data_IF_623058236247
#
_entry.id   IF_623058236247
#
_cell.length_a   1.000
_cell.length_b   1.000
_cell.length_c   1.000
_cell.angle_alpha   90.00
_cell.angle_beta   90.00
_cell.angle_gamma   90.00
#
_symmetry.space_group_name_H-M   'P 1'
#
loop_
_entity.id
_entity.type
_entity.pdbx_description
1 polymer ?
#
# COMPACT_ATOMS: atom_id res chain seq x y z
N UNK A 1 37.19 28.28 -5.51
CA UNK A 1 37.26 27.56 -4.45
C UNK A 1 36.57 26.33 -5.13
N UNK A 2 37.27 25.45 -4.61
CA UNK A 2 36.93 24.01 -4.91
C UNK A 2 35.80 23.34 -4.13
N UNK A 3 34.44 23.09 -4.35
CA UNK A 3 33.46 22.78 -3.30
C UNK A 3 33.55 21.29 -2.56
N UNK A 4 33.66 21.57 -2.07
CA UNK A 4 33.56 20.49 -0.94
C UNK A 4 33.03 19.06 -1.02
N UNK A 5 33.00 17.98 -1.11
CA UNK A 5 32.75 16.95 -1.30
C UNK A 5 31.33 16.50 -1.32
N UNK A 6 30.56 17.07 -0.07
CA UNK A 6 29.34 17.20 0.45
C UNK A 6 28.45 18.32 -0.43
N UNK A 7 29.39 19.49 -0.87
CA UNK A 7 28.72 20.46 -1.80
C UNK A 7 28.54 20.17 -2.85
N UNK A 8 29.04 19.17 -3.56
CA UNK A 8 29.08 18.49 -4.90
C UNK A 8 27.98 17.60 -5.08
N UNK A 9 27.51 16.74 -3.86
CA UNK A 9 26.70 15.72 -3.66
C UNK A 9 25.06 16.68 -3.40
N UNK A 10 25.16 17.80 -2.57
CA UNK A 10 24.31 18.98 -2.97
C UNK A 10 23.17 19.84 -4.02
N UNK A 11 25.29 19.87 -4.54
CA UNK A 11 24.26 20.71 -6.22
C UNK A 11 23.62 19.63 -6.58
N UNK A 12 24.42 18.23 -7.08
CA UNK A 12 24.09 16.81 -7.71
C UNK A 12 22.72 16.63 -7.16
N UNK A 13 21.90 16.78 -5.86
CA UNK A 13 21.04 16.36 -5.26
C UNK A 13 19.72 17.77 -5.89
N UNK A 14 19.85 18.89 -5.60
CA UNK A 14 19.19 19.57 -5.91
C UNK A 14 18.86 20.34 -7.63
N UNK A 15 19.76 19.65 -8.43
CA UNK A 15 19.51 19.63 -9.92
C UNK A 15 18.67 18.58 -10.24
N UNK A 16 18.86 17.71 -9.37
CA UNK A 16 17.51 16.19 -9.65
C UNK A 16 16.65 16.79 -9.16
N UNK A 17 16.47 17.39 -7.99
CA UNK A 17 15.39 17.95 -6.67
C UNK A 17 15.02 19.56 -6.90
N UNK A 18 14.67 19.52 -8.34
CA UNK A 18 14.52 20.98 -7.92
C UNK A 18 12.86 20.95 -7.82
N UNK A 19 12.00 19.98 -7.24
CA UNK A 19 10.97 20.05 -7.09
C UNK A 19 10.72 18.70 -5.56
N UNK A 20 12.05 18.60 -4.95
CA UNK A 20 12.11 17.52 -3.93
C UNK A 20 12.57 18.21 -2.70
N UNK A 21 11.57 18.62 -1.67
CA UNK A 21 12.05 19.01 0.19
C UNK A 21 11.41 17.79 0.78
N UNK A 22 12.71 17.70 1.26
CA UNK A 22 12.24 16.35 2.57
C UNK A 22 12.18 17.29 4.15
N UNK A 23 11.12 16.51 4.69
CA UNK A 23 10.17 17.01 5.87
C UNK A 23 10.10 16.09 6.94
N UNK A 24 10.37 17.11 8.27
CA UNK A 24 10.72 15.94 9.37
C UNK A 24 8.68 16.64 9.92
N UNK A 25 8.29 15.81 10.78
CA UNK A 25 7.03 15.80 11.48
C UNK A 25 6.65 16.26 13.18
N UNK A 26 6.31 17.59 13.46
CA UNK A 26 6.30 17.85 14.75
C UNK A 26 4.87 17.69 15.42
N UNK A 27 4.65 17.45 16.57
CA UNK A 27 3.62 17.68 17.39
C UNK A 27 2.92 18.97 17.25
N UNK A 28 1.84 19.15 17.29
CA UNK A 28 0.74 20.64 16.93
C UNK A 28 1.14 21.56 18.08
N UNK A 29 0.94 20.97 19.41
CA UNK A 29 2.14 21.87 20.90
C UNK A 29 3.26 21.86 20.55
N UNK A 30 4.13 21.41 19.68
CA UNK A 30 5.73 21.60 20.29
C UNK A 30 6.15 22.51 18.56
N UNK A 31 6.46 23.41 19.62
CA UNK A 31 7.07 24.57 18.41
C UNK A 31 8.61 23.96 18.52
N UNK A 32 9.12 24.43 17.31
CA UNK A 32 10.94 24.15 16.85
C UNK A 32 11.72 25.11 17.76
N UNK A 33 11.53 26.18 18.51
CA UNK A 33 12.41 26.81 19.44
C UNK A 33 11.92 26.28 21.14
N UNK A 34 10.75 25.74 21.10
CA UNK A 34 11.17 24.61 22.37
C UNK A 34 11.65 23.70 22.12
N UNK A 35 11.92 22.75 21.40
CA UNK A 35 12.82 22.00 20.79
C UNK A 35 14.27 22.65 21.16
N UNK A 36 14.43 23.64 20.48
CA UNK A 36 15.81 23.69 20.41
C UNK A 36 16.02 24.16 22.12
N UNK A 37 15.66 24.36 23.15
CA UNK A 37 15.93 24.97 24.30
C UNK A 37 15.90 23.92 24.71
N UNK A 38 15.09 22.46 24.69
CA UNK A 38 15.21 21.35 25.10
C UNK A 38 16.66 20.57 24.73
N UNK A 39 17.07 20.76 23.50
CA UNK A 39 18.14 20.40 23.25
C UNK A 39 19.78 21.51 23.38
N UNK A 40 19.23 22.06 23.45
CA UNK A 40 20.43 23.33 24.38
C UNK A 40 20.45 23.33 25.38
N UNK A 41 19.74 22.85 26.36
CA UNK A 41 20.44 22.27 27.75
C UNK A 41 21.00 21.22 27.95
N UNK A 42 20.12 19.92 27.40
CA UNK A 42 20.70 18.75 27.24
C UNK A 42 21.93 18.29 26.92
N UNK A 43 22.07 19.07 25.70
CA UNK A 43 23.60 19.60 24.82
C UNK A 43 25.10 20.04 25.52
N UNK A 44 24.56 21.28 26.46
CA UNK A 44 25.14 22.31 27.11
C UNK A 44 26.59 21.99 27.92
N UNK A 45 27.76 22.10 26.81
CA UNK A 45 28.93 21.65 27.39
C UNK A 45 29.46 20.67 26.70
N UNK A 46 28.40 19.66 25.95
CA UNK A 46 29.03 18.41 25.85
C UNK A 46 29.17 18.28 24.30
N UNK A 47 28.66 18.79 23.12
CA UNK A 47 29.24 18.31 21.71
C UNK A 47 27.46 19.69 20.97
N UNK A 48 27.95 20.39 19.32
CA UNK A 48 26.99 20.50 18.73
C UNK A 48 26.15 19.33 18.89
N UNK A 49 24.62 19.68 18.20
CA UNK A 49 23.41 19.46 18.28
C UNK A 49 22.70 19.62 16.67
N UNK A 50 21.73 18.83 16.37
CA UNK A 50 21.33 19.44 15.35
C UNK A 50 19.29 19.34 15.41
N UNK A 51 18.75 20.42 15.64
CA UNK A 51 17.21 20.14 15.63
C UNK A 51 16.82 19.14 14.99
N UNK A 52 16.92 19.01 13.59
CA UNK A 52 16.64 18.40 12.39
C UNK A 52 16.47 16.90 12.87
N UNK A 53 17.79 16.79 13.86
CA UNK A 53 18.05 14.97 13.90
C UNK A 53 16.86 14.85 14.81
N UNK A 54 17.04 15.84 16.00
CA UNK A 54 15.33 15.78 17.07
C UNK A 54 13.88 15.16 16.41
N UNK A 55 13.76 16.56 14.97
CA UNK A 55 12.76 16.35 14.59
C UNK A 55 12.55 14.94 14.04
N UNK A 56 13.54 14.19 13.27
CA UNK A 56 13.67 13.16 12.47
C UNK A 56 13.55 12.12 13.59
N UNK A 57 13.92 11.82 15.34
CA UNK A 57 13.72 11.04 15.69
C UNK A 57 11.75 11.13 16.18
N UNK A 58 11.06 12.30 16.24
CA UNK A 58 9.78 12.18 16.59
C UNK A 58 9.00 11.75 14.83
N UNK A 59 9.40 12.18 13.76
CA UNK A 59 8.74 11.92 12.45
C UNK A 59 9.02 10.39 12.53
N UNK A 60 10.22 9.60 12.59
CA UNK A 60 10.27 8.20 13.16
C UNK A 60 9.17 7.65 13.53
N UNK A 61 8.68 8.39 14.58
CA UNK A 61 7.67 7.71 15.82
C UNK A 61 6.43 7.63 14.80
N UNK A 62 5.99 8.83 14.33
CA UNK A 62 5.12 9.04 13.74
C UNK A 62 5.12 8.11 12.61
N UNK A 63 5.81 8.05 11.74
CA UNK A 63 5.72 7.50 10.51
C UNK A 63 5.41 6.07 10.79
N UNK A 64 6.21 5.40 11.90
CA UNK A 64 5.81 3.64 11.97
C UNK A 64 4.31 3.24 12.91
N UNK A 65 4.11 4.60 13.70
CA UNK A 65 2.43 4.30 13.86
C UNK A 65 1.71 4.33 13.28
N UNK A 66 1.74 5.44 12.59
CA UNK A 66 0.47 5.39 11.37
C UNK A 66 0.63 4.28 10.32
N UNK A 67 2.41 3.70 9.63
CA UNK A 67 2.55 2.67 8.98
C UNK A 67 1.88 1.72 9.70
N UNK A 68 1.85 1.34 10.39
CA UNK A 68 2.06 -0.11 11.18
C UNK A 68 0.43 -0.41 11.50
N UNK A 69 0.65 -1.69 10.25
CA UNK A 69 -0.64 -2.50 9.95
C UNK A 69 -1.36 -2.87 11.23
N UNK A 70 -2.55 -2.88 11.23
CA UNK A 70 -3.55 -3.34 12.72
C UNK A 70 -2.94 -5.06 13.34
N UNK A 71 -3.33 -5.76 12.70
CA UNK A 71 -2.44 -6.94 12.98
C UNK A 71 -1.47 -7.22 14.20
N UNK A 72 -0.33 -6.01 13.80
CA UNK A 72 1.08 -5.67 14.37
C UNK A 72 0.85 -4.77 16.04
N UNK A 73 -0.63 -4.33 15.60
CA UNK A 73 -1.36 -3.09 16.83
C UNK A 73 -1.10 -4.51 18.42
N UNK A 74 -0.07 -3.39 19.32
CA UNK A 74 0.05 -4.66 20.56
C UNK A 74 -1.10 -3.42 21.67
N UNK A 75 -1.13 -3.93 22.89
CA UNK A 75 -1.97 -3.01 23.68
C UNK A 75 -0.89 -1.72 24.30
N UNK A 76 0.01 -1.93 23.95
CA UNK A 76 1.00 -0.77 24.28
C UNK A 76 1.02 0.27 23.04
N UNK A 77 0.55 -0.05 21.97
CA UNK A 77 0.25 0.59 20.76
C UNK A 77 -1.14 1.63 21.26
N UNK A 78 -2.16 0.81 21.45
CA UNK A 78 -3.19 1.63 21.83
C UNK A 78 -3.26 2.94 23.05
N UNK A 79 -2.21 1.79 23.45
CA UNK A 79 -1.96 3.47 25.16
C UNK A 79 -1.51 4.73 24.54
N UNK A 80 -0.41 4.36 23.18
CA UNK A 80 0.19 5.48 22.37
C UNK A 80 1.64 4.97 22.42
N UNK A 81 2.18 3.87 22.53
CA UNK A 81 3.74 3.43 22.59
C UNK A 81 3.77 3.09 20.98
N UNK A 82 4.97 3.23 20.54
CA UNK A 82 5.67 2.83 19.30
C UNK A 82 6.72 2.06 19.71
N UNK A 83 7.32 0.72 19.39
CA UNK A 83 8.28 -0.24 19.27
C UNK A 83 9.16 0.59 18.12
N UNK A 84 10.60 1.09 18.84
CA UNK A 84 11.42 1.75 17.05
C UNK A 84 12.49 0.95 17.29
N UNK A 85 12.75 0.26 16.27
CA UNK A 85 14.07 -0.91 16.25
C UNK A 85 15.55 0.29 16.46
N UNK A 86 15.89 0.18 16.46
CA UNK A 86 17.55 0.90 16.45
C UNK A 86 18.19 1.50 14.94
N UNK A 87 18.02 0.43 14.18
CA UNK A 87 18.21 0.26 12.84
C UNK A 87 17.31 1.88 12.08
N UNK A 88 16.44 1.67 12.35
CA UNK A 88 15.65 3.13 11.80
C UNK A 88 15.94 4.10 12.50
N UNK A 89 16.29 4.19 13.77
CA UNK A 89 17.05 5.78 14.44
C UNK A 89 18.45 5.74 13.87
N UNK A 90 19.66 5.02 13.43
CA UNK A 90 20.49 4.89 12.93
C UNK A 90 20.67 5.24 11.62
N UNK A 91 19.03 5.09 10.85
CA UNK A 91 19.46 5.66 9.48
C UNK A 91 18.87 7.34 9.22
N UNK A 92 18.13 7.19 9.85
CA UNK A 92 17.88 8.32 10.29
C UNK A 92 18.45 9.74 10.99
N UNK A 93 18.45 9.44 11.83
CA UNK A 93 18.98 10.23 13.37
C UNK A 93 20.36 10.10 13.07
N UNK A 94 21.16 8.89 13.47
CA UNK A 94 22.41 8.83 13.33
C UNK A 94 23.17 7.61 14.10
N UNK A 95 24.32 7.51 14.42
CA UNK A 95 24.47 6.41 15.80
C UNK A 95 24.71 7.01 17.18
N UNK A 96 24.74 8.13 17.25
CA UNK A 96 24.46 8.97 18.18
C UNK A 96 23.01 9.22 18.49
N UNK A 97 21.57 8.36 18.29
CA UNK A 97 20.97 8.67 18.31
C UNK A 97 20.05 8.66 19.77
N UNK A 98 20.82 7.82 20.85
CA UNK A 98 20.52 7.75 21.56
C UNK A 98 20.02 9.16 22.59
N UNK A 99 21.50 10.03 22.27
CA UNK A 99 21.53 11.68 23.01
C UNK A 99 20.03 12.49 22.73
N UNK A 100 19.95 11.89 21.00
CA UNK A 100 18.64 13.07 21.19
C UNK A 100 17.35 12.10 21.55
N UNK A 101 17.30 11.39 21.90
CA UNK A 101 16.38 10.35 22.41
C UNK A 101 15.93 10.79 24.10
N UNK A 102 17.57 10.49 24.83
CA UNK A 102 17.70 10.85 25.93
C UNK A 102 17.50 12.36 26.54
N UNK A 103 17.81 13.52 25.14
CA UNK A 103 17.17 14.74 25.17
C UNK A 103 15.78 15.00 25.17
N UNK A 104 14.75 14.39 24.59
CA UNK A 104 13.49 14.39 24.52
C UNK A 104 12.95 13.59 25.80
N UNK A 105 13.77 12.92 26.34
CA UNK A 105 13.01 12.11 28.13
C UNK A 105 12.87 12.90 28.72
N UNK A 106 14.27 13.88 28.80
CA UNK A 106 14.77 14.83 29.52
C UNK A 106 14.24 16.27 29.83
N UNK A 107 13.97 16.70 28.38
CA UNK A 107 12.84 17.65 28.12
C UNK A 107 11.56 17.10 28.78
N UNK A 108 10.94 16.08 28.58
CA UNK A 108 9.66 15.90 29.15
C UNK A 108 8.70 15.64 28.02
N UNK A 109 9.30 16.00 26.47
CA UNK A 109 8.22 15.41 25.22
C UNK A 109 7.86 13.89 24.79
N UNK A 110 9.03 13.08 25.19
CA UNK A 110 8.72 11.79 25.48
C UNK A 110 8.91 11.31 26.64
N UNK A 111 8.11 10.03 27.22
CA UNK A 111 8.00 8.81 27.48
C UNK A 111 8.29 7.51 26.85
N UNK A 112 8.43 6.42 28.04
CA UNK A 112 8.97 5.23 27.51
C UNK A 112 8.43 3.87 28.43
N UNK A 113 8.17 3.31 27.88
CA UNK A 113 7.95 1.83 28.30
C UNK A 113 9.44 1.09 29.13
N UNK A 114 10.22 1.53 28.50
CA UNK A 114 11.76 1.28 28.84
C UNK A 114 11.50 -0.51 29.03
N UNK A 115 10.66 -1.41 28.03
CA UNK A 115 10.72 -2.61 28.15
C UNK A 115 11.26 -2.94 27.11
N UNK A 116 12.70 -3.75 26.55
CA UNK A 116 12.88 -4.40 25.67
C UNK A 116 13.30 -5.79 25.76
N UNK A 117 12.45 -6.62 25.44
CA UNK A 117 12.36 -8.20 24.92
C UNK A 117 13.80 -8.48 23.66
N UNK A 118 14.56 -9.52 23.96
CA UNK A 118 15.49 -10.19 23.08
C UNK A 118 14.46 -10.79 21.98
N UNK A 119 15.12 -10.34 20.71
CA UNK A 119 14.13 -10.83 19.50
C UNK A 119 12.68 -10.61 19.32
N UNK A 120 12.06 -10.53 20.23
CA UNK A 120 10.49 -9.97 20.31
C UNK A 120 10.21 -8.70 20.53
N UNK A 121 11.04 -8.00 21.23
CA UNK A 121 10.31 -6.48 21.20
C UNK A 121 11.49 -4.98 21.19
N UNK A 122 11.37 -4.52 20.57
CA UNK A 122 12.29 -3.19 20.76
C UNK A 122 11.58 -1.77 22.18
N UNK A 123 12.59 -1.42 22.76
CA UNK A 123 11.75 0.05 23.39
C UNK A 123 10.61 0.52 22.88
N UNK A 124 9.68 0.58 23.32
CA UNK A 124 8.25 1.52 23.46
C UNK A 124 8.74 3.03 23.65
N UNK A 125 8.41 4.31 22.65
CA UNK A 125 8.36 5.30 22.93
C UNK A 125 6.70 6.22 22.76
N UNK A 126 6.34 6.96 23.56
CA UNK A 126 5.37 7.79 23.44
C UNK A 126 5.62 9.50 23.40
N UNK A 127 4.92 9.99 22.39
CA UNK A 127 5.06 11.06 22.50
C UNK A 127 4.07 12.12 23.65
N UNK A 128 4.37 12.75 24.53
CA UNK A 128 3.56 13.10 25.78
C UNK A 128 1.91 13.42 25.17
N UNK A 129 1.21 13.08 25.75
CA UNK A 129 -0.43 13.58 24.72
C UNK A 129 -0.46 14.98 24.81
N UNK A 130 0.06 15.66 25.84
CA UNK A 130 -0.04 17.23 25.51
C UNK A 130 -0.26 17.55 24.20
N UNK A 131 1.38 17.49 23.78
CA UNK A 131 1.71 18.10 22.32
C UNK A 131 1.03 17.53 21.41
N UNK A 132 0.32 16.48 21.77
CA UNK A 132 -0.64 15.77 20.39
C UNK A 132 -1.89 16.15 20.40
N UNK A 133 -2.30 16.70 21.31
CA UNK A 133 -3.65 16.85 21.83
C UNK A 133 -3.58 18.20 21.02
N UNK A 134 -4.86 18.17 19.70
CA UNK A 134 -5.26 19.16 19.49
C UNK A 134 -6.24 20.45 20.03
N UNK A 135 -6.06 21.77 19.90
CA UNK A 135 -6.92 22.31 20.17
C UNK A 135 -8.39 22.77 19.58
N UNK A 136 -9.47 22.86 20.36
CA UNK A 136 -10.97 22.90 19.63
C UNK A 136 -11.07 23.70 18.42
N UNK A 137 -11.50 22.45 17.49
CA UNK A 137 -11.40 23.07 15.49
C UNK A 137 -10.27 22.43 15.20
N UNK A 138 -9.41 21.86 15.66
CA UNK A 138 -7.94 21.49 15.25
C UNK A 138 -8.35 19.90 15.06
N UNK A 139 -8.37 19.10 13.87
CA UNK A 139 -8.01 17.30 13.81
C UNK A 139 -6.56 17.42 13.74
N UNK A 140 -5.46 18.47 13.20
CA UNK A 140 -4.24 17.99 13.13
C UNK A 140 -3.60 18.02 14.80
N UNK A 141 -2.81 16.42 14.27
CA UNK A 141 -1.75 16.20 15.69
C UNK A 141 -0.36 16.58 15.21
N UNK A 142 0.02 16.90 14.12
CA UNK A 142 1.49 16.94 13.77
C UNK A 142 1.37 18.36 12.62
N UNK A 143 2.25 19.03 12.77
CA UNK A 143 2.65 20.26 11.55
C UNK A 143 4.23 19.48 10.85
N UNK A 144 4.59 19.83 9.43
CA UNK A 144 5.40 19.97 8.74
C UNK A 144 6.36 20.77 8.84
N UNK A 145 7.87 20.23 9.35
CA UNK A 145 8.89 21.40 9.32
C UNK A 145 9.91 20.95 8.18
N UNK A 146 10.03 21.50 6.83
CA UNK A 146 10.83 21.26 5.66
C UNK A 146 12.88 21.09 6.62
N UNK A 147 13.69 19.96 6.44
CA UNK A 147 14.79 19.61 6.35
C UNK A 147 15.53 20.34 5.64
N UNK A 148 16.97 21.11 6.42
CA UNK A 148 17.46 22.00 5.95
C UNK A 148 19.15 21.50 6.64
N UNK A 149 19.30 20.44 7.40
CA UNK A 149 20.32 20.10 7.07
C UNK A 149 21.12 19.00 5.97
N UNK A 150 21.87 19.18 5.39
CA UNK A 150 22.24 18.70 4.59
C UNK A 150 22.64 17.19 4.64
N UNK A 151 22.61 16.67 5.75
CA UNK A 151 22.90 14.90 6.18
C UNK A 151 21.79 14.88 6.29
N UNK A 152 20.45 15.37 6.44
CA UNK A 152 19.27 14.32 6.48
C UNK A 152 18.85 14.55 4.80
N UNK A 153 18.98 15.54 4.19
CA UNK A 153 18.91 15.86 2.86
C UNK A 153 18.89 14.73 2.16
N UNK A 154 21.13 14.49 2.31
CA UNK A 154 21.38 13.40 1.61
C UNK A 154 20.94 12.35 2.10
N UNK A 155 20.85 11.54 3.18
CA UNK A 155 19.97 10.33 3.79
C UNK A 155 18.71 9.84 3.01
N UNK A 156 17.78 11.06 2.92
CA UNK A 156 16.84 10.84 2.41
C UNK A 156 16.25 10.52 0.95
N UNK A 157 17.22 11.42 0.52
CA UNK A 157 17.77 10.93 -1.34
C UNK A 157 18.59 9.93 -1.62
N UNK A 158 19.70 9.19 -0.53
CA UNK A 158 20.24 7.74 -0.76
C UNK A 158 19.07 6.70 -0.33
N UNK A 159 17.98 6.78 0.82
CA UNK A 159 17.28 5.70 0.57
C UNK A 159 16.25 6.30 -0.36
N UNK A 160 15.78 6.89 -1.07
CA UNK A 160 15.33 6.86 -2.43
C UNK A 160 15.49 6.45 -3.43
N UNK A 161 17.46 6.44 -3.93
CA UNK A 161 17.52 6.18 -4.99
C UNK A 161 18.12 4.17 -4.94
N UNK A 162 18.41 3.87 -3.02
CA UNK A 162 18.31 2.65 -3.20
C UNK A 162 16.72 1.93 -3.43
N UNK A 163 15.76 2.17 -3.27
CA UNK A 163 14.31 2.17 -3.74
C UNK A 163 14.54 1.94 -5.41
N UNK A 164 14.61 3.11 -5.53
CA UNK A 164 14.71 2.89 -7.51
C UNK A 164 15.89 2.28 -7.93
N UNK A 165 16.65 1.40 -7.59
CA UNK A 165 17.61 0.62 -7.92
C UNK A 165 17.10 -0.96 -8.03
N UNK A 166 15.90 -1.07 -6.98
CA UNK A 166 15.39 -1.98 -7.02
C UNK A 166 14.13 -2.21 -8.56
N UNK A 167 14.46 -1.73 -9.31
CA UNK A 167 13.53 -1.81 -11.03
C UNK A 167 15.02 -1.79 -11.87
N UNK A 168 15.85 -2.11 -11.34
CA UNK A 168 17.22 -2.63 -12.44
C UNK A 168 15.86 -3.80 -13.40
N UNK A 169 16.33 -3.16 -14.71
CA UNK A 169 15.59 -4.65 -15.53
C UNK A 169 14.32 -4.75 -15.99
N UNK A 170 13.33 -3.73 -15.10
CA UNK A 170 11.91 -3.73 -15.69
C UNK A 170 11.27 -2.34 -15.85
N UNK A 171 11.82 -2.23 -16.92
CA UNK A 171 11.37 -1.04 -17.66
C UNK A 171 9.96 -0.14 -17.69
N UNK A 172 9.19 -1.08 -18.04
CA UNK A 172 7.62 -0.49 -17.64
C UNK A 172 6.81 -0.03 -16.16
N UNK A 173 7.80 -0.68 -15.32
CA UNK A 173 7.41 -0.39 -14.21
C UNK A 173 8.44 0.55 -13.54
N UNK A 174 9.44 0.96 -14.37
CA UNK A 174 10.27 2.00 -14.23
C UNK A 174 9.53 3.47 -14.49
N UNK A 175 8.98 3.48 -15.63
CA UNK A 175 7.96 4.18 -16.54
C UNK A 175 7.14 4.54 -15.30
N UNK A 176 6.44 3.50 -15.19
CA UNK A 176 5.01 3.24 -13.87
C UNK A 176 5.54 4.46 -12.74
N UNK A 177 6.67 4.18 -12.16
CA UNK A 177 6.76 4.95 -10.96
C UNK A 177 6.87 6.43 -11.48
N UNK A 178 7.82 6.97 -12.58
CA UNK A 178 8.02 8.39 -12.77
C UNK A 178 6.82 8.48 -13.46
N UNK A 179 5.91 7.74 -13.56
CA UNK A 179 4.57 8.44 -14.01
C UNK A 179 3.59 8.70 -12.55
N UNK A 180 4.29 7.85 -11.67
CA UNK A 180 3.31 7.75 -10.00
C UNK A 180 3.43 8.74 -9.40
N UNK A 181 5.07 9.46 -9.51
CA UNK A 181 5.63 10.43 -9.07
C UNK A 181 5.03 12.07 -9.78
N UNK A 182 5.05 11.94 -11.08
CA UNK A 182 4.06 13.05 -11.52
C UNK A 182 2.45 13.27 -10.81
N UNK A 183 1.77 11.84 -10.88
CA UNK A 183 0.27 12.02 -10.29
C UNK A 183 0.68 12.25 -8.65
N UNK A 184 1.84 11.97 -7.99
CA UNK A 184 1.94 12.39 -6.52
C UNK A 184 1.92 14.14 -6.46
N UNK A 185 2.53 14.66 -7.66
CA UNK A 185 2.22 16.29 -7.72
C UNK A 185 1.43 16.79 -8.16
N UNK A 186 0.12 16.12 -8.38
CA UNK A 186 -0.83 17.13 -8.78
C UNK A 186 -2.34 16.44 -7.75
N UNK A 187 -1.66 16.07 -6.43
CA UNK A 187 -2.25 16.09 -5.35
C UNK A 187 -3.61 17.69 -4.77
N UNK A 188 -3.87 17.83 -4.61
CA UNK A 188 -4.83 18.37 -4.12
C UNK A 188 -5.12 18.59 -2.64
N UNK A 189 -4.39 19.07 -2.06
CA UNK A 189 -4.42 19.67 -0.85
C UNK A 189 -5.30 20.49 -0.08
N UNK A 190 -5.50 21.35 -0.99
CA UNK A 190 -6.71 22.50 -0.31
C UNK A 190 -7.76 21.91 -0.50
N UNK A 191 -8.40 21.58 -1.26
CA UNK A 191 -9.81 20.80 -1.36
C UNK A 191 -9.77 19.64 -0.17
N UNK A 192 -8.71 18.78 -0.27
CA UNK A 192 -8.68 17.79 0.96
C UNK A 192 -8.37 18.14 2.25
N UNK A 193 -7.83 19.31 2.58
CA UNK A 193 -8.51 19.89 3.99
C UNK A 193 -9.68 20.48 4.40
N UNK A 194 -10.33 21.59 3.01
CA UNK A 194 -11.90 21.62 3.10
C UNK A 194 -12.80 20.64 3.37
N UNK A 195 -12.64 19.48 3.06
CA UNK A 195 -13.37 18.89 3.11
C UNK A 195 -13.12 18.04 4.57
N UNK A 196 -11.69 17.68 5.23
CA UNK A 196 -12.18 17.20 6.35
C UNK A 196 -12.31 18.24 7.82
N UNK A 197 -11.70 19.75 7.11
CA UNK A 197 -12.46 20.63 7.84
C UNK A 197 -14.23 20.92 7.90
N UNK A 198 -14.75 20.34 6.97
CA UNK A 198 -16.16 20.30 6.95
C UNK A 198 -16.65 19.06 7.59
N UNK A 199 -16.35 18.09 7.61
CA UNK A 199 -16.22 16.32 7.84
C UNK A 199 -16.15 17.04 9.75
N UNK A 200 -14.98 17.06 10.00
CA UNK A 200 -14.78 17.83 11.55
C UNK A 200 -15.80 18.71 12.43
N UNK A 201 -16.16 19.62 11.25
CA UNK A 201 -17.63 20.76 11.77
C UNK A 201 -18.86 19.89 11.98
N UNK A 202 -19.36 19.26 11.08
CA UNK A 202 -20.09 18.09 11.12
C UNK A 202 -20.16 16.77 12.04
N UNK A 203 -19.31 16.22 12.17
CA UNK A 203 -19.58 15.18 13.18
C UNK A 203 -18.21 15.07 14.30
N UNK A 204 -17.54 16.43 14.76
CA UNK A 204 -16.46 16.62 15.93
C UNK A 204 -15.22 15.95 15.01
N UNK A 205 -13.99 16.45 15.60
CA UNK A 205 -12.57 16.18 15.25
C UNK A 205 -12.38 14.45 15.12
N UNK A 206 -13.18 13.86 16.01
CA UNK A 206 -12.97 12.00 16.82
C UNK A 206 -13.56 11.66 15.27
N UNK A 207 -14.31 12.18 14.00
CA UNK A 207 -14.55 11.29 13.47
C UNK A 207 -13.54 10.58 12.28
N UNK A 208 -14.25 9.35 11.97
CA UNK A 208 -13.46 8.34 10.90
C UNK A 208 -13.84 8.03 9.71
N UNK A 209 -12.84 8.06 8.48
CA UNK A 209 -13.02 7.86 7.32
C UNK A 209 -12.63 6.18 7.29
N UNK A 210 -13.76 5.33 7.31
CA UNK A 210 -13.75 3.99 7.74
C UNK A 210 -13.31 3.94 9.08
N UNK A 211 -11.62 3.50 8.98
CA UNK A 211 -10.81 3.37 10.28
C UNK A 211 -9.95 3.67 10.77
N UNK A 212 -9.53 5.14 9.93
CA UNK A 212 -9.14 6.24 9.78
C UNK A 212 -9.11 7.42 10.67
N UNK A 213 -8.73 8.39 11.23
CA UNK A 213 -8.66 9.77 11.42
C UNK A 213 -8.65 10.27 10.61
N UNK A 214 -9.50 11.75 10.58
CA UNK A 214 -9.51 12.94 9.64
C UNK A 214 -7.77 13.30 9.29
N UNK A 215 -6.96 12.98 10.54
CA UNK A 215 -5.46 13.12 10.57
C UNK A 215 -4.91 12.30 9.56
N UNK A 216 -4.87 11.49 9.86
CA UNK A 216 -4.61 9.81 9.21
C UNK A 216 -4.51 9.65 7.86
N UNK A 217 -6.02 10.33 7.29
CA UNK A 217 -6.02 10.62 6.10
C UNK A 217 -5.22 11.62 5.48
N UNK A 218 -5.52 13.12 6.00
CA UNK A 218 -4.42 13.93 5.20
C UNK A 218 -3.07 13.97 5.51
N UNK A 219 -2.38 13.02 6.42
CA UNK A 219 -1.01 12.70 6.46
C UNK A 219 -1.14 11.64 5.08
N UNK A 220 -1.47 11.09 4.73
CA UNK A 220 -1.27 10.04 3.86
C UNK A 220 -0.96 11.19 2.43
N UNK A 221 -2.24 12.21 2.26
CA UNK A 221 -2.27 12.88 1.05
C UNK A 221 -0.68 13.71 0.76
N UNK A 222 -0.66 14.50 2.12
CA UNK A 222 0.75 15.26 2.16
C UNK A 222 1.57 14.21 2.23
N UNK A 223 2.12 13.04 2.69
CA UNK A 223 3.16 12.66 2.38
C UNK A 223 3.36 11.55 0.91
N UNK A 224 1.85 11.56 -0.08
CA UNK A 224 1.92 11.61 -1.05
C UNK A 224 2.52 12.96 -2.00
N UNK A 225 2.05 13.71 -1.86
CA UNK A 225 2.43 15.02 -2.51
C UNK A 225 4.13 15.51 -2.57
N UNK A 226 4.48 14.80 -1.30
CA UNK A 226 5.98 14.99 -0.48
C UNK A 226 6.97 14.12 -1.83
N UNK A 227 6.65 13.28 -2.31
CA UNK A 227 7.01 12.00 -2.94
C UNK A 227 7.55 10.84 -2.22
N UNK A 228 7.07 10.89 -1.30
CA UNK A 228 7.26 10.05 -0.26
C UNK A 228 6.53 8.55 -0.49
N UNK A 229 7.34 8.46 -1.81
CA UNK A 229 6.89 6.90 -2.37
C UNK A 229 7.14 5.20 -1.45
N UNK A 230 5.97 4.98 -1.13
CA UNK A 230 6.25 3.83 -0.92
C UNK A 230 6.30 3.05 -2.06
N UNK A 231 7.70 2.38 -2.26
CA UNK A 231 8.17 1.52 -4.07
C UNK A 231 8.42 0.27 -3.75
N UNK A 232 7.21 -0.54 -4.54
CA UNK A 232 7.69 -1.96 -4.42
C UNK A 232 7.91 -2.45 -5.84
N UNK A 233 8.60 -2.61 -7.03
CA UNK A 233 7.96 -2.45 -8.11
C UNK A 233 7.46 -4.23 -8.56
N UNK A 234 7.85 -4.77 -7.81
CA UNK A 234 7.51 -6.16 -7.64
C UNK A 234 7.65 -7.02 -6.36
N UNK A 235 6.73 -7.06 -5.53
CA UNK A 235 6.83 -7.91 -4.86
C UNK A 235 7.04 -9.43 -5.03
N UNK A 236 7.51 -10.37 -4.13
CA UNK A 236 7.98 -11.72 -4.76
C UNK A 236 6.73 -12.43 -4.12
N UNK A 237 5.28 -12.26 -3.79
CA UNK A 237 4.22 -13.40 -4.01
C UNK A 237 3.47 -13.09 -5.37
N UNK A 238 2.88 -11.82 -5.47
CA UNK A 238 2.06 -11.91 -6.70
C UNK A 238 2.59 -10.84 -7.69
N UNK A 239 3.84 -10.69 -8.06
CA UNK A 239 4.50 -9.89 -8.37
C UNK A 239 4.18 -8.19 -8.94
N UNK A 240 2.64 -7.99 -7.96
CA UNK A 240 2.18 -6.92 -7.88
C UNK A 240 2.90 -5.38 -7.97
N UNK A 241 2.47 -4.50 -8.34
CA UNK A 241 3.45 -2.92 -8.07
C UNK A 241 2.74 -2.56 -7.09
N UNK A 242 3.70 -1.89 -6.26
CA UNK A 242 3.03 -1.27 -4.91
C UNK A 242 3.67 0.34 -5.07
N UNK A 243 3.12 1.10 -5.00
CA UNK A 243 3.60 2.47 -4.45
C UNK A 243 2.31 3.22 -3.13
N UNK A 244 2.91 4.12 -3.24
CA UNK A 244 2.08 5.01 -2.39
C UNK A 244 0.11 5.34 -2.48
N UNK A 245 0.21 5.51 -4.09
CA UNK A 245 -1.04 5.26 -4.86
C UNK A 245 -2.04 4.33 -4.02
N UNK A 246 -1.32 2.96 -4.50
CA UNK A 246 -1.74 1.79 -4.40
C UNK A 246 -2.23 1.22 -3.07
N UNK A 247 -1.30 2.13 -2.11
CA UNK A 247 -2.38 2.24 -0.64
C UNK A 247 -2.81 3.32 0.16
N UNK A 248 -3.17 4.07 -0.79
CA UNK A 248 -4.07 4.88 -0.66
C UNK A 248 -5.65 4.48 -0.17
N UNK A 249 -6.14 4.81 0.56
CA UNK A 249 -7.52 4.66 0.62
C UNK A 249 -8.26 5.13 -0.34
N UNK A 250 -9.56 4.17 -1.09
CA UNK A 250 -10.14 4.37 -2.04
C UNK A 250 -10.76 6.14 -1.56
N UNK A 251 -11.36 6.50 -1.04
CA UNK A 251 -11.95 7.70 -0.58
C UNK A 251 -11.45 8.80 -0.78
N UNK A 252 -10.00 8.76 -0.55
CA UNK A 252 -8.66 10.01 -0.74
C UNK A 252 -8.60 10.26 -2.59
N UNK A 253 -8.84 9.08 -3.35
CA UNK A 253 -8.17 9.25 -4.65
C UNK A 253 -8.40 10.57 -5.60
N UNK A 254 -9.68 10.57 -5.29
CA UNK A 254 -10.56 11.97 -5.46
C UNK A 254 -9.59 12.99 -5.40
N UNK A 255 -8.52 12.72 -4.86
CA UNK A 255 -7.61 14.56 -4.63
C UNK A 255 -6.50 13.96 -5.59
N UNK A 256 -6.18 13.08 -5.95
CA UNK A 256 -5.19 12.89 -7.32
C UNK A 256 -5.42 13.57 -8.13
N UNK A 257 -4.87 14.42 -8.86
CA UNK A 257 -5.29 15.07 -10.27
C UNK A 257 -5.10 14.78 -11.35
N UNK A 258 -5.81 14.33 -12.43
CA UNK A 258 -5.25 14.22 -13.73
C UNK A 258 -6.10 14.94 -14.63
N UNK A 259 -5.00 15.62 -15.47
CA UNK A 259 -5.52 16.80 -16.37
C UNK A 259 -6.65 17.90 -15.17
N UNK A 260 -6.48 18.31 -14.10
CA UNK A 260 -7.16 19.03 -13.40
C UNK A 260 -8.26 18.63 -12.76
N UNK A 261 -8.69 17.30 -12.90
CA UNK A 261 -9.60 16.99 -12.55
C UNK A 261 -9.59 15.21 -11.78
N UNK A 262 -10.53 15.35 -10.88
CA UNK A 262 -10.46 13.73 -10.37
C UNK A 262 -10.52 12.67 -11.22
N UNK A 263 -9.55 11.37 -10.94
CA UNK A 263 -9.47 10.33 -12.12
C UNK A 263 -10.60 9.49 -11.84
N UNK A 264 -10.85 8.69 -12.76
CA UNK A 264 -11.71 7.65 -13.17
C UNK A 264 -11.08 6.05 -12.82
N UNK A 265 -11.98 5.41 -12.76
CA UNK A 265 -11.20 3.80 -12.27
C UNK A 265 -11.37 2.77 -12.98
N UNK A 266 -11.29 1.91 -13.21
CA UNK A 266 -11.11 1.09 -14.27
C UNK A 266 -11.09 0.07 -14.14
N UNK A 267 -12.28 -0.77 -13.44
CA UNK A 267 -12.06 -1.60 -12.11
C UNK A 267 -12.25 -3.16 -12.86
N UNK A 268 -11.89 -4.14 -12.46
CA UNK A 268 -12.19 -5.39 -13.31
C UNK A 268 -12.97 -6.44 -12.33
N UNK A 269 -13.92 -6.88 -12.69
CA UNK A 269 -15.30 -7.36 -11.64
C UNK A 269 -14.63 -8.88 -11.55
N UNK A 270 -14.54 -8.90 -10.16
CA UNK A 270 -14.15 -10.16 -9.60
C UNK A 270 -12.76 -10.84 -10.45
N UNK A 271 -12.02 -9.96 -10.18
CA UNK A 271 -10.90 -10.57 -11.26
C UNK A 271 -9.92 -11.74 -10.98
N UNK A 272 -9.84 -11.81 -9.30
CA UNK A 272 -9.07 -13.51 -9.05
C UNK A 272 -9.96 -14.63 -9.22
N UNK A 273 -11.62 -14.58 -9.02
CA UNK A 273 -12.42 -15.63 -9.64
C UNK A 273 -12.31 -15.67 -11.40
N UNK A 274 -12.39 -14.80 -12.07
CA UNK A 274 -11.89 -14.72 -13.45
C UNK A 274 -10.53 -15.32 -14.18
N UNK A 275 -9.57 -14.80 -13.46
CA UNK A 275 -8.77 -15.36 -13.66
C UNK A 275 -8.44 -16.69 -13.17
N UNK A 276 -9.30 -17.16 -12.25
CA UNK A 276 -9.29 -18.46 -12.09
C UNK A 276 -9.84 -19.60 -12.84
N UNK A 277 -11.12 -18.99 -13.42
CA UNK A 277 -11.69 -19.48 -14.68
C UNK A 277 -10.77 -19.95 -15.78
N UNK A 278 -9.97 -18.43 -16.11
CA UNK A 278 -8.90 -18.30 -17.54
C UNK A 278 -7.98 -19.59 -17.20
N UNK A 279 -7.36 -19.92 -16.08
CA UNK A 279 -6.44 -21.31 -15.64
C UNK A 279 -6.97 -22.24 -16.28
N UNK A 280 -8.57 -22.55 -15.24
CA UNK A 280 -9.01 -23.51 -15.64
C UNK A 280 -9.35 -23.76 -17.20
N UNK A 281 -10.18 -23.14 -17.91
CA UNK A 281 -10.38 -23.24 -19.28
C UNK A 281 -9.74 -23.13 -20.33
N UNK A 282 -8.59 -22.16 -20.37
CA UNK A 282 -7.52 -21.58 -21.19
C UNK A 282 -6.36 -21.83 -20.41
N UNK A 283 -5.81 -23.08 -20.12
CA UNK A 283 -4.55 -23.05 -19.58
C UNK A 283 -3.10 -22.90 -20.25
N UNK A 284 -3.47 -23.02 -21.56
CA UNK A 284 -2.46 -23.10 -22.58
C UNK A 284 -2.09 -21.39 -22.91
N UNK A 285 -3.53 -20.60 -22.92
CA UNK A 285 -2.92 -19.35 -23.18
C UNK A 285 -2.38 -18.86 -21.98
N UNK A 286 -2.55 -19.44 -20.90
CA UNK A 286 -1.93 -18.58 -19.53
C UNK A 286 -0.50 -19.28 -19.03
N UNK A 287 -0.02 -20.57 -19.58
CA UNK A 287 1.17 -20.62 -19.62
C UNK A 287 2.07 -20.21 -20.81
N UNK A 288 1.59 -19.42 -22.07
CA UNK A 288 2.31 -18.61 -22.68
C UNK A 288 2.48 -17.58 -22.25
N UNK A 289 2.03 -16.85 -21.14
CA UNK A 289 2.35 -15.13 -20.47
C UNK A 289 4.13 -15.60 -20.50
N UNK A 290 4.84 -14.61 -21.09
CA UNK A 290 6.29 -14.65 -20.94
C UNK A 290 6.45 -13.72 -19.74
N UNK A 291 7.16 -13.85 -18.79
CA UNK A 291 7.87 -13.02 -17.53
C UNK A 291 7.19 -13.73 -16.10
N UNK A 292 6.26 -14.03 -16.45
CA UNK A 292 5.13 -14.77 -15.04
C UNK A 292 6.25 -16.27 -14.65
N UNK A 293 6.53 -16.47 -13.14
CA UNK A 293 6.95 -17.45 -12.93
C UNK A 293 5.60 -18.31 -12.08
N UNK A 294 4.78 -19.01 -13.67
CA UNK A 294 3.95 -19.45 -13.83
C UNK A 294 3.99 -21.03 -13.42
N UNK A 295 3.26 -21.78 -12.38
CA UNK A 295 4.09 -22.63 -11.77
C UNK A 295 2.90 -23.35 -12.56
N UNK A 296 3.35 -24.51 -13.84
CA UNK A 296 2.98 -24.75 -14.33
C UNK A 296 2.05 -25.96 -13.84
N UNK A 297 2.63 -26.71 -12.92
CA UNK A 297 1.57 -28.06 -12.38
C UNK A 297 0.60 -27.30 -11.03
N UNK A 298 0.10 -26.52 -11.21
CA UNK A 298 -0.42 -25.49 -10.31
C UNK A 298 -1.64 -25.29 -11.47
N UNK A 299 -1.31 -24.75 -12.51
CA UNK A 299 -1.99 -24.46 -14.24
C UNK A 299 -2.96 -26.40 -13.89
N UNK A 300 -1.75 -26.87 -14.74
CA UNK A 300 -1.88 -28.40 -15.06
C UNK A 300 -3.57 -28.57 -14.19
N UNK A 301 -3.10 -28.55 -12.75
CA UNK A 301 -3.81 -29.17 -11.65
C UNK A 301 -5.28 -28.30 -11.49
N UNK A 302 -5.75 -26.70 -11.90
CA UNK A 302 -6.64 -26.18 -11.60
C UNK A 302 -7.35 -27.06 -13.11
N UNK A 303 -6.75 -27.09 -14.17
CA UNK A 303 -7.33 -27.12 -15.70
C UNK A 303 -8.14 -28.52 -15.36
N UNK A 304 -7.09 -29.28 -15.03
CA UNK A 304 -7.53 -31.32 -14.79
C UNK A 304 -8.83 -31.08 -14.17
N UNK A 305 -9.57 -30.58 -12.83
CA UNK A 305 -10.67 -30.47 -12.66
C UNK A 305 -11.61 -30.23 -13.74
N UNK A 306 -11.43 -28.97 -14.26
CA UNK A 306 -12.41 -28.65 -15.74
C UNK A 306 -12.50 -29.55 -16.39
N UNK A 307 -11.35 -30.17 -16.89
CA UNK A 307 -11.81 -31.01 -17.90
C UNK A 307 -12.35 -32.67 -17.47
N UNK A 308 -12.00 -33.20 -16.32
CA UNK A 308 -12.50 -34.14 -15.38
C UNK A 308 -14.15 -34.14 -15.41
N UNK A 309 -14.74 -32.85 -15.76
CA UNK A 309 -15.68 -32.54 -16.13
C UNK A 309 -17.14 -32.52 -14.85
N UNK A 310 -16.01 -32.70 -13.20
CA UNK A 310 -16.43 -32.57 -12.06
C UNK A 310 -18.20 -31.01 -11.89
N UNK A 311 -19.17 -31.51 -11.87
CA UNK A 311 -20.16 -30.45 -12.07
C UNK A 311 -20.47 -29.31 -11.56
N UNK A 312 -19.69 -29.20 -10.16
CA UNK A 312 -19.34 -28.47 -9.47
C UNK A 312 -18.42 -27.36 -9.55
N UNK A 313 -17.50 -27.81 -10.26
CA UNK A 313 -16.86 -27.05 -10.21
C UNK A 313 -16.25 -26.25 -11.81
N UNK A 314 -17.05 -27.04 -13.02
CA UNK A 314 -17.32 -27.15 -14.13
C UNK A 314 -18.36 -25.27 -13.99
N UNK A 315 -19.46 -25.70 -13.23
CA UNK A 315 -19.98 -24.51 -12.53
C UNK A 315 -19.79 -23.17 -12.11
N UNK A 316 -19.25 -23.57 -11.02
CA UNK A 316 -18.22 -22.71 -10.84
C UNK A 316 -17.16 -21.62 -11.20
N UNK A 317 -16.25 -22.54 -12.01
CA UNK A 317 -15.52 -21.56 -13.38
C UNK A 317 -16.24 -20.91 -14.44
N UNK A 318 -17.79 -21.74 -14.89
CA UNK A 318 -17.93 -20.64 -16.14
C UNK A 318 -18.97 -19.71 -15.61
N UNK A 319 -19.61 -19.79 -14.44
CA UNK A 319 -20.36 -18.47 -13.97
C UNK A 319 -19.03 -17.37 -13.61
N UNK A 320 -17.42 -17.75 -12.83
CA UNK A 320 -16.49 -17.23 -12.72
C UNK A 320 -16.02 -16.45 -13.56
N UNK A 321 -16.61 -16.72 -15.55
CA UNK A 321 -16.04 -16.31 -16.54
C UNK A 321 -17.28 -15.35 -16.79
N UNK A 322 -18.37 -15.52 -16.29
CA UNK A 322 -19.71 -14.67 -16.87
C UNK A 322 -19.68 -13.39 -15.46
N UNK A 323 -18.50 -13.25 -14.84
CA UNK A 323 -18.96 -12.56 -13.75
C UNK A 323 -20.45 -12.79 -12.59
N UNK A 324 -20.49 -13.70 -12.48
CA UNK A 324 -21.34 -13.66 -11.98
C UNK A 324 -21.59 -15.08 -10.64
N UNK A 325 -20.31 -15.29 -10.46
CA UNK A 325 -19.87 -16.30 -9.20
C UNK A 325 -19.93 -15.99 -8.14
N UNK A 326 -20.60 -14.64 -7.30
CA UNK A 326 -20.85 -13.98 -6.16
C UNK A 326 -22.40 -14.67 -5.68
N UNK A 327 -23.64 -14.58 -6.90
CA UNK A 327 -24.70 -14.31 -6.71
C UNK A 327 -24.86 -16.38 -7.21
N UNK A 328 -24.18 -17.15 -7.71
CA UNK A 328 -23.78 -18.67 -7.85
C UNK A 328 -23.56 -18.98 -6.23
N UNK A 329 -22.91 -18.18 -5.64
CA UNK A 329 -22.52 -19.36 -4.19
C UNK A 329 -23.36 -18.32 -3.22
N UNK A 330 -24.11 -17.66 -3.74
CA UNK A 330 -25.88 -17.26 -2.62
C UNK A 330 -26.50 -18.36 -2.84
N UNK A 331 -26.48 -18.63 -4.12
CA UNK A 331 -28.06 -19.88 -4.24
C UNK A 331 -27.48 -20.90 -3.86
N UNK A 332 -26.16 -21.45 -3.81
CA UNK A 332 -25.02 -22.72 -3.42
C UNK A 332 -25.70 -22.89 -2.25
N UNK A 333 -25.27 -21.60 -1.42
CA UNK A 333 -24.92 -21.77 0.08
C UNK A 333 -26.23 -21.76 0.62
N UNK A 334 -27.78 -21.48 0.22
CA UNK A 334 -28.77 -21.48 1.16
C UNK A 334 -29.21 -22.59 1.45
N UNK A 335 -28.79 -23.58 0.99
CA UNK A 335 -28.86 -25.25 1.73
C UNK A 335 -28.01 -25.21 2.94
N UNK A 336 -27.19 -24.20 3.37
CA UNK A 336 -26.22 -25.17 4.36
C UNK A 336 -26.27 -23.62 5.52
N UNK A 337 -26.62 -22.44 4.39
CA UNK A 337 -26.07 -21.18 5.52
C UNK A 337 -27.78 -20.63 5.34
N UNK A 338 -28.14 -19.61 6.31
CA UNK A 338 -29.09 -18.63 5.81
C UNK A 338 -29.05 -17.46 4.32
N UNK A 339 -29.87 -16.95 4.01
CA UNK A 339 -29.49 -16.27 2.94
C UNK A 339 -28.80 -15.09 2.60
N UNK A 340 -27.71 -14.98 1.88
CA UNK A 340 -26.52 -13.96 2.60
C UNK A 340 -26.01 -13.28 1.52
N UNK A 341 -25.97 -11.80 1.72
CA UNK A 341 -25.53 -10.71 0.65
C UNK A 341 -24.43 -11.20 -0.52
N UNK A 342 -24.05 -10.66 -1.24
CA UNK A 342 -23.53 -10.93 -2.33
C UNK A 342 -21.56 -10.54 -1.56
N UNK A 343 -21.58 -9.42 -0.60
CA UNK A 343 -20.64 -9.02 0.26
C UNK A 343 -20.29 -10.56 1.20
N UNK A 344 -21.15 -11.26 1.69
CA UNK A 344 -21.21 -12.24 2.41
C UNK A 344 -20.19 -13.21 1.29
N UNK A 345 -21.19 -13.48 0.39
CA UNK A 345 -20.72 -14.39 -0.50
C UNK A 345 -19.12 -14.25 -0.98
N UNK A 346 -19.13 -12.84 -1.55
CA UNK A 346 -17.50 -12.88 -2.34
C UNK A 346 -15.93 -13.13 -0.16
N UNK A 347 -17.00 -12.50 1.07
CA UNK A 347 -15.66 -13.20 1.76
C UNK A 347 -15.80 -14.97 2.14
N UNK A 348 -16.49 -15.55 1.59
CA UNK A 348 -16.84 -16.97 1.66
C UNK A 348 -15.69 -17.18 0.91
N UNK A 349 -15.87 -16.79 -0.16
CA UNK A 349 -14.91 -17.33 -1.55
C UNK A 349 -13.60 -17.10 -1.36
N UNK A 350 -13.53 -15.69 -0.65
CA UNK A 350 -11.81 -15.19 -0.69
C UNK A 350 -11.84 -16.21 0.97
N UNK A 351 -12.15 -16.21 1.55
CA UNK A 351 -11.75 -17.57 3.09
C UNK A 351 -11.77 -18.75 2.42
N UNK A 352 -12.66 -19.17 1.62
CA UNK A 352 -12.02 -20.67 1.15
C UNK A 352 -10.53 -21.22 0.24
N UNK A 353 -10.72 -20.17 -0.63
CA UNK A 353 -9.75 -19.97 -2.08
C UNK A 353 -8.63 -19.92 -1.54
N UNK A 354 -8.31 -18.90 -0.39
CA UNK A 354 -7.32 -18.46 -0.04
C UNK A 354 -6.48 -18.47 1.20
N UNK A 355 -7.26 -19.86 1.75
CA UNK A 355 -6.81 -20.36 2.73
C UNK A 355 -6.13 -21.92 2.85
N UNK A 356 -5.00 -22.23 3.64
CA UNK A 356 -4.92 -23.36 3.69
C UNK A 356 -5.39 -24.46 4.43
N UNK A 357 -5.26 -26.08 4.21
CA UNK A 357 -5.95 -27.17 4.96
C UNK A 357 -6.29 -26.31 6.46
N UNK A 358 -5.61 -25.77 7.02
CA UNK A 358 -6.07 -26.07 8.57
C UNK A 358 -6.68 -24.53 8.54
N UNK A 359 -6.11 -23.56 7.84
CA UNK A 359 -7.62 -22.25 8.29
C UNK A 359 -8.80 -22.67 7.47
N UNK A 360 -9.85 -22.06 8.08
CA UNK A 360 -11.31 -22.06 8.05
C UNK A 360 -11.66 -23.60 8.00
N UNK A 361 -11.17 -24.30 8.84
CA UNK A 361 -12.06 -25.55 9.02
C UNK A 361 -12.66 -26.05 8.50
N UNK A 362 -13.85 -25.55 9.77
CA UNK A 362 -15.71 -26.08 9.92
C UNK A 362 -16.11 -25.19 8.85
N UNK A 363 -15.29 -23.78 7.97
CA UNK A 363 -16.19 -23.10 6.86
C UNK A 363 -16.25 -24.11 5.85
N UNK A 364 -14.39 -24.52 5.39
CA UNK A 364 -14.51 -25.53 4.16
C UNK A 364 -15.08 -27.09 4.17
N UNK A 365 -14.95 -27.35 5.11
CA UNK A 365 -15.96 -28.72 5.43
C UNK A 365 -17.59 -28.15 5.25
N UNK A 366 -18.33 -27.24 5.63
CA UNK A 366 -19.32 -26.96 5.04
C UNK A 366 -19.78 -26.54 3.73
N UNK A 367 -18.89 -25.75 3.46
CA UNK A 367 -18.73 -25.23 1.61
C UNK A 367 -18.42 -26.27 0.93
N UNK A 368 -17.66 -27.83 1.43
CA UNK A 368 -17.70 -28.84 0.70
C UNK A 368 -18.73 -29.81 0.45
N UNK A 369 -19.78 -29.68 1.49
CA UNK A 369 -21.15 -30.26 1.13
C UNK A 369 -21.91 -29.84 -0.37
N UNK A 370 -21.53 -28.29 -0.73
CA UNK A 370 -22.08 -28.05 -1.46
C UNK A 370 -21.15 -27.49 -3.24
N UNK A 371 -20.04 -27.55 -2.84
CA UNK A 371 -18.90 -27.27 -3.60
C UNK A 371 -17.84 -28.48 -3.42
N UNK A 372 -17.86 -29.71 -3.33
CA UNK A 372 -16.93 -30.91 -2.63
C UNK A 372 -15.47 -30.57 -3.59
N UNK A 373 -15.60 -30.41 -5.01
CA UNK A 373 -14.61 -30.49 -5.91
C UNK A 373 -13.99 -28.85 -5.96
N UNK A 374 -14.23 -27.82 -5.25
CA UNK A 374 -13.67 -26.83 -5.30
C UNK A 374 -13.14 -26.64 -3.68
N UNK A 375 -13.60 -27.44 -2.46
CA UNK A 375 -12.60 -27.58 -2.00
C UNK A 375 -11.91 -28.22 -1.53
N UNK A 376 -11.78 -29.26 -2.25
CA UNK A 376 -10.87 -30.36 -3.01
C UNK A 376 -9.31 -29.71 -3.45
N UNK A 377 -9.49 -28.82 -4.52
CA UNK A 377 -8.84 -28.50 -5.48
C UNK A 377 -7.74 -27.46 -4.54
N UNK A 378 -8.55 -26.61 -3.30
CA UNK A 378 -8.17 -25.22 -2.91
C UNK A 378 -7.45 -25.94 -1.71
N UNK A 379 -7.59 -26.80 -1.02
CA UNK A 379 -7.35 -27.89 0.31
C UNK A 379 -5.27 -28.58 -0.80
N UNK A 380 -6.05 -29.28 -1.36
CA UNK A 380 -4.69 -29.84 -2.49
C UNK A 380 -3.39 -28.57 -2.67
N UNK A 381 -4.25 -27.66 -3.32
CA UNK A 381 -3.27 -26.60 -3.59
C UNK A 381 -2.52 -25.68 -2.76
N UNK A 382 -2.93 -25.11 -2.00
CA UNK A 382 -2.72 -24.29 -0.34
C UNK A 382 -2.52 -25.08 0.44
N UNK A 383 -1.97 -26.22 0.55
CA UNK A 383 -1.45 -27.03 1.14
C UNK A 383 0.02 -26.39 2.03
N UNK A 384 0.18 -26.84 3.42
CA UNK A 384 1.64 -26.71 3.74
C UNK A 384 2.22 -24.95 3.45
N UNK A 385 1.29 -24.24 3.77
CA UNK A 385 1.00 -22.64 3.63
C UNK A 385 1.66 -22.60 2.25
N UNK A 386 1.78 -23.02 1.47
CA UNK A 386 2.22 -22.57 -0.40
C UNK A 386 1.34 -21.57 -0.52
N UNK A 387 0.08 -21.43 -0.68
CA UNK A 387 -0.74 -20.29 -1.12
C UNK A 387 -0.96 -20.53 -2.52
N UNK A 388 -0.85 -21.50 -3.27
CA UNK A 388 -0.09 -21.66 -4.31
C UNK A 388 -1.60 -20.89 -5.76
N UNK A 389 -2.40 -21.38 -5.15
CA UNK A 389 -3.90 -20.27 -5.90
C UNK A 389 -4.15 -18.77 -5.36
N UNK A 390 -3.96 -18.24 -4.35
CA UNK A 390 -3.58 -16.97 -4.31
C UNK A 390 -2.52 -16.12 -4.75
N UNK A 391 -1.36 -17.21 -5.13
CA UNK A 391 -0.45 -16.37 -5.53
C UNK A 391 -0.59 -16.72 -7.06
N UNK A 392 -0.64 -18.33 -7.60
CA UNK A 392 -1.20 -17.61 -9.34
C UNK A 392 -1.76 -16.96 -9.75
N UNK A 393 -2.63 -16.59 -9.42
CA UNK A 393 -3.80 -15.84 -9.71
C UNK A 393 -3.31 -14.20 -9.74
N UNK A 394 -2.70 -13.68 -8.62
CA UNK A 394 -1.76 -12.37 -8.50
C UNK A 394 -1.03 -12.33 -9.71
N UNK A 395 0.10 -13.56 -9.88
CA UNK A 395 0.97 -13.43 -10.86
C UNK A 395 0.33 -13.32 -12.51
N UNK A 396 -0.95 -14.18 -12.74
CA UNK A 396 -1.57 -13.71 -13.57
C UNK A 396 -1.79 -13.09 -13.90
N UNK A 397 -2.79 -11.99 -12.99
CA UNK A 397 -3.45 -10.60 -12.93
C UNK A 397 -2.00 -9.57 -12.98
N UNK A 398 -1.42 -9.58 -12.59
CA UNK A 398 0.03 -9.03 -12.44
C UNK A 398 0.50 -8.81 -14.26
N UNK A 399 0.50 -10.40 -14.30
CA UNK A 399 1.53 -10.26 -15.99
C UNK A 399 0.43 -9.69 -17.01
N UNK A 400 -0.64 -9.75 -17.25
CA UNK A 400 -1.70 -9.50 -18.29
C UNK A 400 -1.73 -7.95 -17.79
N UNK A 401 -1.74 -7.13 -16.59
CA UNK A 401 -1.73 -5.72 -16.67
C UNK A 401 -0.51 -5.36 -16.59
N UNK A 402 0.19 -5.60 -15.85
CA UNK A 402 1.85 -4.94 -16.07
C UNK A 402 2.40 -5.05 -17.00
N UNK A 403 2.70 -6.30 -17.34
CA UNK A 403 3.43 -6.69 -18.72
C UNK A 403 3.46 -6.20 -20.11
N UNK A 404 1.78 -6.69 -19.85
CA UNK A 404 1.27 -6.76 -21.29
C UNK A 404 0.40 -5.13 -22.02
N UNK A 405 -0.87 -5.00 -20.64
CA UNK A 405 -1.08 -3.60 -20.65
C UNK A 405 -0.62 -2.25 -20.58
N UNK A 406 0.06 -2.29 -19.71
CA UNK A 406 0.71 -1.38 -19.25
C UNK A 406 1.90 -0.82 -19.99
N UNK A 407 2.99 -1.41 -20.81
CA UNK A 407 3.32 -0.92 -22.11
C UNK A 407 2.58 0.08 -23.10
N UNK A 408 1.60 -0.93 -23.64
CA UNK A 408 0.62 -0.40 -24.38
C UNK A 408 0.32 1.27 -24.16
N UNK A 409 -0.25 0.98 -23.37
CA UNK A 409 -1.02 2.55 -22.05
C UNK A 409 0.68 3.72 -21.76
N UNK A 410 1.27 2.79 -21.57
CA UNK A 410 2.46 4.30 -21.54
C UNK A 410 3.04 4.86 -23.03
N UNK A 411 3.18 4.13 -23.96
CA UNK A 411 2.95 4.11 -25.39
C UNK A 411 1.70 5.26 -25.72
N UNK A 412 0.64 5.09 -25.36
CA UNK A 412 -0.69 5.90 -25.90
C UNK A 412 -1.47 6.51 -25.07
N UNK A 413 -1.16 6.40 -24.10
CA UNK A 413 -1.77 7.44 -22.93
C UNK A 413 -1.44 8.66 -22.77
N UNK A 414 -2.35 10.02 -23.55
CA UNK A 414 -3.01 11.13 -23.38
C UNK A 414 -1.98 11.37 -22.21
N UNK A 415 -2.39 11.13 -20.64
CA UNK A 415 -2.52 11.49 -19.63
C UNK A 415 -1.72 10.67 -18.81
N UNK A 416 -0.81 11.30 -17.45
CA UNK A 416 -0.67 10.45 -16.44
C UNK A 416 -1.85 9.49 -15.87
N UNK A 417 -1.25 8.48 -15.77
CA UNK A 417 -2.06 7.64 -15.06
C UNK A 417 -1.53 6.23 -14.20
N UNK A 418 -2.10 5.04 -13.01
CA UNK A 418 -1.46 4.17 -12.71
C UNK A 418 -2.21 3.03 -12.64
N UNK A 419 -1.44 2.12 -12.20
CA UNK A 419 -2.35 0.45 -11.47
C UNK A 419 -2.92 0.49 -10.02
N UNK A 420 -4.09 0.10 -9.58
CA UNK A 420 -3.98 -0.15 -8.57
C UNK A 420 -4.48 -1.84 -8.09
N UNK A 421 -3.18 -2.88 -8.34
CA UNK A 421 -3.70 -4.38 -8.68
C UNK A 421 -4.43 -4.44 -9.89
N UNK A 422 -5.77 -4.81 -9.54
CA UNK A 422 -6.81 -5.37 -10.97
C UNK A 422 -7.56 -3.79 -11.36
N UNK A 423 -7.07 -2.80 -11.27
CA UNK A 423 -8.00 -1.57 -11.63
C UNK A 423 -6.41 -0.31 -12.23
N UNK A 424 -6.59 0.36 -13.03
CA UNK A 424 -6.57 1.52 -13.78
C UNK A 424 -6.86 2.53 -12.92
N UNK A 425 -6.11 3.71 -12.06
CA UNK A 425 -6.41 5.06 -12.07
C UNK A 425 -6.18 5.88 -13.28
N UNK A 426 -6.93 6.69 -13.99
CA UNK A 426 -6.70 6.90 -15.71
C UNK A 426 -7.78 8.39 -15.65
N UNK A 427 -7.10 8.96 -16.52
CA UNK A 427 -8.35 10.82 -17.04
C UNK A 427 -9.46 10.07 -17.47
N UNK A 428 -10.53 10.95 -17.52
CA UNK A 428 -11.98 10.58 -18.45
C UNK A 428 -11.65 10.46 -19.98
N UNK A 429 -10.80 10.66 -20.28
CA UNK A 429 -10.59 11.27 -21.53
C UNK A 429 -9.49 9.83 -22.28
N UNK A 430 -8.55 9.24 -21.34
CA UNK A 430 -7.82 7.99 -21.26
C UNK A 430 -8.67 6.94 -21.12
N UNK A 431 -10.46 6.71 -20.66
CA UNK A 431 -10.58 5.59 -20.17
C UNK A 431 -10.85 4.79 -21.48
N UNK A 432 -11.55 5.46 -22.68
CA UNK A 432 -12.07 4.53 -23.25
C UNK A 432 -10.64 3.42 -24.10
N UNK A 433 -9.50 4.29 -23.83
CA UNK A 433 -8.36 3.64 -24.78
C UNK A 433 -8.00 2.48 -23.35
N UNK A 434 -7.84 2.81 -21.98
CA UNK A 434 -7.43 1.48 -21.39
C UNK A 434 -8.51 0.39 -21.17
N UNK A 435 -10.02 0.51 -21.71
CA UNK A 435 -11.01 -0.08 -21.62
C UNK A 435 -10.78 -1.39 -23.19
N UNK A 436 -10.16 -0.18 -24.26
CA UNK A 436 -9.85 -0.88 -25.37
C UNK A 436 -8.48 -1.89 -25.60
N UNK A 437 -7.49 -1.70 -24.83
CA UNK A 437 -6.37 -2.09 -24.61
C UNK A 437 -6.38 -3.24 -23.57
N UNK A 438 -7.42 -3.41 -22.87
CA UNK A 438 -8.14 -4.59 -21.65
C UNK A 438 -8.41 -5.65 -22.65
N UNK A 439 -9.34 -5.34 -23.97
CA UNK A 439 -10.04 -6.34 -25.05
C UNK A 439 -9.59 -6.52 -25.72
N UNK A 440 -8.58 -5.76 -26.18
CA UNK A 440 -7.50 -6.03 -27.41
C UNK A 440 -6.16 -6.99 -26.86
N UNK A 441 -5.56 -6.47 -25.52
CA UNK A 441 -4.79 -8.04 -25.12
C UNK A 441 -5.63 -8.95 -24.65
N UNK A 442 -6.53 -9.17 -23.96
CA UNK A 442 -7.11 -10.35 -23.79
C UNK A 442 -7.53 -11.32 -24.64
N UNK A 443 -7.85 -10.65 -26.28
CA UNK A 443 -8.42 -11.22 -27.10
C UNK A 443 -7.09 -11.44 -27.93
N UNK A 444 -5.73 -10.96 -27.93
CA UNK A 444 -4.73 -11.27 -28.10
C UNK A 444 -3.93 -12.32 -27.52
N UNK A 445 -4.38 -12.03 -26.31
CA UNK A 445 -4.11 -14.09 -25.36
C UNK A 445 -4.81 -15.03 -25.62
N UNK A 446 -5.39 -15.01 -26.37
CA UNK A 446 -6.63 -15.75 -26.34
C UNK A 446 -7.36 -16.29 -25.29
N UNK A 447 -7.65 -15.30 -24.35
CA UNK A 447 -8.35 -14.78 -23.07
C UNK A 447 -10.09 -14.55 -23.46
N UNK A 448 -11.31 -15.21 -22.57
CA UNK A 448 -12.11 -14.08 -22.83
C UNK A 448 -11.62 -12.81 -22.00
N UNK A 449 -12.55 -11.54 -22.24
CA UNK A 449 -12.73 -10.27 -21.88
C UNK A 449 -13.67 -10.10 -20.31
N UNK A 450 -12.84 -9.60 -19.36
CA UNK A 450 -13.39 -9.74 -18.01
C UNK A 450 -14.27 -8.40 -18.40
N UNK A 451 -15.44 -8.36 -17.24
CA UNK A 451 -16.69 -7.54 -16.56
C UNK A 451 -15.45 -6.27 -16.35
N UNK A 452 -15.95 -5.13 -16.77
CA UNK A 452 -15.34 -3.73 -16.57
C UNK A 452 -16.49 -3.03 -15.57
N UNK A 453 -16.44 -2.82 -14.44
CA UNK A 453 -16.96 -1.98 -13.53
C UNK A 453 -16.87 -0.49 -14.05
N UNK A 454 -17.62 0.07 -14.36
CA UNK A 454 -17.56 1.55 -14.60
C UNK A 454 -18.17 2.39 -13.19
#
# INVERSE_FOLDING_TARGET
>A
MALTKTAKILRSIRKETENYTSYGWLPINLSVKELEEVLQEHFKGKRKYSVQRAISCLSSLLIIRYNTAIKYRTRAWYIGYTNISRNVFVEWVGTDYKDYINALLDGGILETDNCYVVKRKSKGYKIKTYYTTPEDGEWRKFYRVAYTDDSLIIRAYNARKLRQAKCSGLKARKELDEICQVLAKTVDLDTARQDMDALAKMYGDSYRIGKRSLFECFYQLERLKSGDVIYNPKDDFGYRFHTAITNLPSSLRKYILVNGQPPCEVDFSNSNAFYFGCIAKYPDAILRLRGSNIDEDVVRKISSYYQNGASDYVEFVDEALKGKLYEFIMERVETIYKPIDRKEAKSLVMKFMNSNDKQYVKLKQRIGFVLPSIVEVCNSLNANEAKAIPMILQRVEATIILDNIVPALIDNSQYPFTTIHDSFLCSKEDKPLVIHLIEETHTRLGLPVPQIKE
#
